data_IF_980019801132
#
_entry.id   IF_980019801132
#
_cell.length_a   1.000
_cell.length_b   1.000
_cell.length_c   1.000
_cell.angle_alpha   90.00
_cell.angle_beta   90.00
_cell.angle_gamma   90.00
#
_symmetry.space_group_name_H-M   'P 1'
#
loop_
_entity.id
_entity.type
_entity.pdbx_description
1 polymer ?
#
# COMPACT_ATOMS: atom_id res chain seq x y z
N UNK A 1 2.44 2.22 -18.49
CA UNK A 1 1.91 2.33 -17.56
C UNK A 1 1.60 0.76 -16.75
N UNK A 2 1.87 0.60 -15.80
CA UNK A 2 1.82 -0.74 -14.58
C UNK A 2 1.65 -0.65 -13.50
N UNK A 3 0.41 -1.35 -12.65
CA UNK A 3 0.14 -1.75 -11.97
C UNK A 3 0.48 -2.69 -10.97
N UNK A 4 0.87 -1.95 -9.15
CA UNK A 4 1.36 -3.06 -8.45
C UNK A 4 0.09 -3.32 -7.59
N UNK A 5 -0.07 -4.50 -7.65
CA UNK A 5 -0.98 -5.15 -6.82
C UNK A 5 -0.58 -5.33 -5.23
N UNK A 6 -0.94 -5.05 -3.88
CA UNK A 6 -0.33 -5.35 -2.98
C UNK A 6 -1.79 -5.32 -1.65
N UNK A 7 -1.08 -6.35 -1.26
CA UNK A 7 -2.23 -7.20 -0.36
C UNK A 7 -1.65 -7.20 0.83
N UNK A 8 -2.38 -6.67 1.85
CA UNK A 8 -1.53 -6.74 3.57
C UNK A 8 -2.45 -7.50 4.67
N UNK A 9 -1.54 -8.59 4.48
CA UNK A 9 -2.80 -9.37 5.61
C UNK A 9 -2.02 -9.01 7.18
N UNK A 10 -3.19 -8.37 7.64
CA UNK A 10 -2.73 -8.01 9.35
C UNK A 10 -2.84 -8.88 10.07
N UNK A 11 -1.92 -8.64 11.42
CA UNK A 11 -2.66 -9.40 12.45
C UNK A 11 -4.06 -9.07 12.63
N UNK A 12 -4.52 -10.39 13.15
CA UNK A 12 -5.88 -10.01 13.99
C UNK A 12 -6.27 -9.01 14.74
N UNK A 13 -7.36 -8.08 14.49
CA UNK A 13 -7.88 -7.06 15.44
C UNK A 13 -6.48 -5.62 14.65
N UNK A 14 -5.76 -5.43 14.27
CA UNK A 14 -5.11 -4.66 13.57
C UNK A 14 -5.76 -3.96 12.08
N UNK A 15 -6.62 -4.32 11.43
CA UNK A 15 -6.66 -3.74 10.00
C UNK A 15 -7.37 -2.48 10.32
N UNK A 16 -8.51 -1.88 11.61
CA UNK A 16 -8.37 -0.36 11.92
C UNK A 16 -6.90 0.13 12.01
N UNK A 17 -6.08 -0.27 12.84
CA UNK A 17 -4.67 0.92 12.98
C UNK A 17 -4.15 0.57 11.33
N UNK A 18 -4.13 0.11 10.41
CA UNK A 18 -3.44 0.07 9.45
C UNK A 18 -4.38 0.95 8.34
N UNK A 19 -5.52 0.89 8.56
CA UNK A 19 -6.85 1.90 7.95
C UNK A 19 -5.97 3.08 8.39
N UNK A 20 -5.94 3.51 9.42
CA UNK A 20 -5.63 4.81 10.28
C UNK A 20 -4.58 4.93 9.78
N UNK A 21 -3.57 4.25 9.60
CA UNK A 21 -1.98 4.84 9.53
C UNK A 21 -2.15 4.98 7.58
N UNK A 22 -2.36 4.60 6.94
CA UNK A 22 -3.26 5.08 5.38
C UNK A 22 -3.84 6.14 5.45
N UNK A 23 -4.90 6.35 5.99
CA UNK A 23 -5.73 7.67 5.99
C UNK A 23 -5.48 8.76 6.40
N UNK A 24 -4.51 8.78 6.91
CA UNK A 24 -3.71 10.08 7.99
C UNK A 24 -2.63 10.56 8.01
N UNK A 25 -1.79 9.32 7.43
CA UNK A 25 0.02 9.55 7.24
C UNK A 25 0.44 9.14 5.87
N UNK A 26 0.24 7.92 6.05
CA UNK A 26 0.62 7.54 4.10
C UNK A 26 0.66 8.16 3.35
N UNK A 27 -0.82 8.55 3.07
CA UNK A 27 -1.51 8.96 1.71
C UNK A 27 -0.46 10.09 1.67
N UNK A 28 -0.49 10.84 2.66
CA UNK A 28 0.14 12.50 2.58
C UNK A 28 1.39 12.53 2.23
N UNK A 29 1.95 11.03 2.78
CA UNK A 29 3.40 10.99 2.48
C UNK A 29 3.44 10.81 0.98
N UNK A 30 2.96 9.79 0.85
CA UNK A 30 3.04 9.50 -0.58
C UNK A 30 2.48 10.08 -1.79
N UNK A 31 2.03 11.52 -1.23
CA UNK A 31 1.35 12.26 -2.26
C UNK A 31 2.76 13.14 -2.54
N UNK A 32 3.62 13.47 -1.05
CA UNK A 32 4.99 14.35 -1.38
C UNK A 32 5.76 13.93 -2.23
N UNK A 33 5.59 12.70 -2.59
CA UNK A 33 6.50 11.80 -3.28
C UNK A 33 6.24 10.93 -5.19
N UNK A 34 5.13 11.84 -5.15
CA UNK A 34 4.51 11.53 -6.34
C UNK A 34 4.00 9.98 -6.82
N UNK A 35 3.48 9.22 -5.32
CA UNK A 35 2.90 8.13 -5.48
C UNK A 35 1.59 8.43 -5.75
N UNK A 36 1.10 7.16 -6.73
CA UNK A 36 -0.10 7.19 -7.07
C UNK A 36 -0.86 5.66 -6.84
N UNK A 37 -1.80 5.88 -6.17
CA UNK A 37 -2.53 5.02 -5.99
C UNK A 37 -4.00 4.85 -6.99
N UNK A 38 -4.52 3.43 -7.10
CA UNK A 38 -5.48 3.55 -7.91
C UNK A 38 -6.67 2.25 -7.24
N UNK A 39 -6.79 2.35 -6.24
CA UNK A 39 -7.76 2.06 -5.03
C UNK A 39 -7.35 1.37 -4.14
N UNK A 40 -8.59 1.29 -3.09
CA UNK A 40 -8.11 0.40 -2.08
C UNK A 40 -9.18 -0.23 -1.42
N UNK A 41 -9.07 -1.60 -1.25
CA UNK A 41 -10.53 -2.26 -0.84
C UNK A 41 -10.27 -3.12 0.33
N UNK A 42 -11.22 -3.24 0.97
CA UNK A 42 -11.15 -4.24 2.63
C UNK A 42 -12.22 -5.48 1.42
N UNK A 43 -12.14 -6.91 2.45
CA UNK A 43 -12.77 -7.84 2.16
C UNK A 43 -13.85 -8.32 2.91
N UNK A 44 -15.10 -7.58 1.54
CA UNK A 44 -16.52 -8.14 2.66
C UNK A 44 -16.70 -9.55 2.54
N UNK A 45 -16.82 -10.43 1.77
CA UNK A 45 -16.40 -12.15 1.70
C UNK A 45 -16.09 -12.49 1.29
N UNK A 46 -15.15 -13.21 1.59
CA UNK A 46 -13.83 -13.94 1.18
C UNK A 46 -13.03 -14.44 2.47
N UNK A 47 -11.59 -15.01 2.12
CA UNK A 47 -11.01 -14.96 2.76
C UNK A 47 -9.90 -13.88 3.17
N UNK A 48 -9.22 -13.74 4.17
CA UNK A 48 -8.74 -13.09 4.81
C UNK A 48 -9.35 -11.65 5.14
N UNK A 49 -10.55 -11.20 5.99
CA UNK A 49 -11.13 -10.00 6.43
C UNK A 49 -10.21 -9.29 7.20
N UNK A 50 -8.60 -9.95 7.59
CA UNK A 50 -8.09 -8.97 8.06
C UNK A 50 -7.20 -8.02 6.64
N UNK A 51 -7.19 -8.40 5.55
CA UNK A 51 -6.60 -7.94 4.09
C UNK A 51 -6.97 -6.61 3.80
N UNK A 52 -5.83 -5.84 3.80
CA UNK A 52 -6.70 -4.80 2.69
C UNK A 52 -5.47 -5.00 1.20
N UNK A 53 -6.42 -4.51 0.61
CA UNK A 53 -6.13 -4.68 -1.33
C UNK A 53 -5.96 -3.20 -1.68
N UNK A 54 -4.68 -3.03 -2.34
CA UNK A 54 -4.72 -1.73 -2.59
C UNK A 54 -3.77 -1.80 -4.32
N UNK A 55 -3.74 -0.92 -4.95
CA UNK A 55 -2.77 -0.68 -6.11
C UNK A 55 -2.37 0.32 -6.40
N UNK A 56 -1.00 0.58 -6.52
CA UNK A 56 -0.03 1.32 -7.12
C UNK A 56 0.10 1.36 -8.91
N UNK A 57 0.08 3.00 -9.20
CA UNK A 57 0.25 2.81 -10.44
C UNK A 57 1.36 3.62 -10.88
N UNK A 58 2.62 2.86 -11.82
CA UNK A 58 3.94 3.40 -12.13
C UNK A 58 3.78 3.45 -13.45
N UNK A 59 4.74 4.35 -14.00
CA UNK A 59 5.05 4.57 -15.24
C UNK A 59 5.54 3.48 -15.48
N UNK A 60 6.55 2.97 -14.60
CA UNK A 60 7.28 1.64 -15.35
C UNK A 60 7.86 0.97 -13.47
N UNK A 61 8.85 -0.33 -14.03
CA UNK A 61 9.13 -0.80 -13.09
C UNK A 61 10.82 0.21 -12.26
N UNK A 62 11.36 0.91 -13.14
CA UNK A 62 12.55 1.83 -12.83
C UNK A 62 11.77 2.64 -12.24
N UNK A 63 10.97 3.39 -12.41
CA UNK A 63 10.13 4.62 -11.41
C UNK A 63 10.07 3.89 -10.12
N UNK A 64 9.29 2.60 -10.22
CA UNK A 64 9.16 2.25 -8.68
C UNK A 64 10.06 1.93 -7.87
N UNK A 65 11.34 1.31 -8.44
CA UNK A 65 12.75 1.14 -7.77
C UNK A 65 12.51 2.45 -6.73
N UNK A 66 13.01 3.38 -7.97
CA UNK A 66 13.49 4.93 -7.18
C UNK A 66 12.61 5.35 -6.62
N UNK A 67 11.08 5.82 -6.92
CA UNK A 67 10.50 6.40 -5.43
C UNK A 67 10.40 5.72 -4.51
N UNK A 68 9.67 4.36 -4.46
CA UNK A 68 9.59 3.51 -3.46
C UNK A 68 10.73 3.76 -2.60
N UNK A 69 12.02 3.55 -3.07
CA UNK A 69 13.17 3.23 -1.99
C UNK A 69 13.31 4.64 -1.10
N UNK A 70 13.19 6.07 -2.21
CA UNK A 70 13.31 7.14 -1.77
C UNK A 70 12.29 7.28 -0.09
N UNK A 71 10.97 6.65 -0.92
CA UNK A 71 9.65 6.70 0.31
C UNK A 71 10.13 6.36 1.49
N UNK A 72 10.74 4.84 1.20
CA UNK A 72 10.71 4.20 2.75
C UNK A 72 11.76 4.71 3.19
N UNK A 73 12.78 5.69 2.49
CA UNK A 73 14.03 6.39 3.63
C UNK A 73 13.32 7.37 3.95
N UNK A 74 12.01 7.96 3.76
CA UNK A 74 11.88 9.32 4.23
C UNK A 74 11.45 9.41 5.89
N UNK A 75 12.01 10.17 6.77
CA UNK A 75 11.63 10.32 8.14
C UNK A 75 10.34 10.64 8.24
N UNK A 76 9.59 10.82 7.55
CA UNK A 76 8.19 10.91 8.05
C UNK A 76 7.38 9.83 8.16
N UNK A 77 7.71 8.99 6.99
CA UNK A 77 7.71 7.81 7.11
C UNK A 77 7.93 6.85 8.61
N UNK A 78 9.38 6.42 8.63
CA UNK A 78 9.92 5.92 9.52
C UNK A 78 9.44 6.52 10.53
N UNK A 79 9.02 7.59 10.75
CA UNK A 79 8.46 7.76 12.40
C UNK A 79 7.02 7.66 12.38
N UNK A 80 5.64 7.30 11.20
CA UNK A 80 4.67 7.26 11.05
C UNK A 80 4.53 5.78 11.14
N UNK A 81 5.35 4.76 10.82
CA UNK A 81 5.42 3.66 10.96
C UNK A 81 5.16 2.88 12.29
N UNK A 82 6.22 3.81 12.57
CA UNK A 82 7.29 3.42 14.01
C UNK A 82 6.05 3.65 15.51
N UNK A 83 5.45 4.89 14.73
CA UNK A 83 4.44 5.18 16.17
C UNK A 83 2.86 4.43 16.06
N UNK A 84 2.79 3.87 14.47
CA UNK A 84 1.62 3.08 14.12
C UNK A 84 1.72 1.52 15.04
N UNK A 85 2.93 1.26 15.15
CA UNK A 85 3.19 -0.28 15.70
C UNK A 85 3.51 -0.61 17.35
N UNK A 86 3.69 0.98 17.81
CA UNK A 86 3.75 1.65 19.09
C UNK A 86 3.30 0.11 20.23
N UNK A 87 1.94 0.04 19.62
CA UNK A 87 0.97 -1.35 20.38
C UNK A 87 1.38 -2.60 20.01
N UNK A 88 2.10 -2.64 19.10
CA UNK A 88 2.81 -3.90 18.45
C UNK A 88 2.65 -3.84 17.21
N UNK A 89 2.88 -5.15 16.76
CA UNK A 89 2.95 -5.19 14.94
C UNK A 89 1.11 -5.37 14.33
N UNK A 90 1.66 -4.67 13.15
CA UNK A 90 0.67 -4.63 12.08
C UNK A 90 0.11 -5.66 10.69
N UNK A 91 0.98 -5.86 10.35
CA UNK A 91 1.12 -6.64 9.65
C UNK A 91 2.27 -7.87 9.72
N UNK A 92 1.19 -9.43 9.24
CA UNK A 92 1.77 -10.60 9.05
C UNK A 92 2.56 -11.02 7.88
N UNK A 93 1.89 -10.67 7.19
CA UNK A 93 2.64 -10.93 5.37
C UNK A 93 1.86 -9.81 4.52
N UNK A 94 2.64 -9.55 3.41
CA UNK A 94 2.35 -8.88 2.29
C UNK A 94 2.76 -9.67 1.19
N UNK A 95 1.54 -9.39 0.50
CA UNK A 95 1.62 -10.09 -1.01
C UNK A 95 1.76 -9.21 -1.62
N UNK A 96 2.71 -9.18 -2.96
CA UNK A 96 2.48 -8.01 -4.35
C UNK A 96 2.59 -8.58 -5.91
N UNK A 97 2.60 -8.18 -6.51
CA UNK A 97 2.13 -8.59 -8.09
C UNK A 97 2.26 -7.38 -9.15
N UNK A 98 3.02 -6.98 -9.80
CA UNK A 98 3.32 -6.15 -11.18
C UNK A 98 2.63 -6.99 -12.07
N UNK A 99 1.71 -5.91 -12.67
CA UNK A 99 0.51 -6.29 -13.32
C UNK A 99 0.30 -5.33 -14.67
N UNK A 100 0.53 -5.65 -15.82
CA UNK A 100 -0.03 -4.79 -17.34
C UNK A 100 -1.30 -4.97 -17.59
N UNK A 101 -1.98 -3.87 -17.69
CA UNK A 101 -3.37 -3.82 -18.36
C UNK A 101 -3.25 -4.45 -19.71
N UNK A 102 -3.67 -5.30 -20.40
CA UNK A 102 -4.74 -5.57 -21.20
C UNK A 102 -5.15 -4.35 -22.50
N UNK A 103 -4.84 -4.71 -23.50
CA UNK A 103 -5.21 -3.40 -24.16
C UNK A 103 -7.01 -3.06 -24.50
N UNK A 104 -7.56 -4.38 -23.46
CA UNK A 104 -9.32 -3.95 -23.54
C UNK A 104 -9.50 -3.66 -22.05
N UNK A 105 -8.43 -3.34 -21.01
CA UNK A 105 -8.53 -3.29 -19.82
C UNK A 105 -9.17 -1.35 -19.20
N UNK A 106 -10.47 -1.67 -18.53
CA UNK A 106 -10.86 -0.47 -18.64
C UNK A 106 -10.48 0.70 -17.79
N UNK A 107 -9.26 -0.09 -16.98
CA UNK A 107 -7.83 0.77 -16.05
C UNK A 107 -6.69 0.34 -16.61
N UNK A 108 -5.78 1.56 -17.56
CA UNK A 108 -4.92 1.45 -18.86
C UNK A 108 -3.88 2.42 -17.30
#
# INVERSE_FOLDING_TARGET
>A
MIYELRIYRCIPGRLPALLSRFENQALKIWDKHGIRQAGFWTVVIGDGNNDLHYLLAWESLAEREKVWETFLADPAWIKARDDSERDGPIIANIKSAFLRPTAFSSVK
#
